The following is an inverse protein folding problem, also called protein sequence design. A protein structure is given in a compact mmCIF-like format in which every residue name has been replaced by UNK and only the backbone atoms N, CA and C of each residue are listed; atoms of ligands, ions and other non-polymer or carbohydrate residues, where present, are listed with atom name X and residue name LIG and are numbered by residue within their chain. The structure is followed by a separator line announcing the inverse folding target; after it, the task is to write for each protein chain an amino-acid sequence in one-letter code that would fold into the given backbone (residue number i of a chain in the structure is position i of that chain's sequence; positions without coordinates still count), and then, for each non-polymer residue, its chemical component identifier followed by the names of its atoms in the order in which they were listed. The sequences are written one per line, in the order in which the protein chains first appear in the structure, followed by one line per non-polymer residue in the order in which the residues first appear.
data_IF_797303766374
#
_entry.id   IF_797303766374
#
_cell.length_a   1.000
_cell.length_b   1.000
_cell.length_c   1.000
_cell.angle_alpha   90.00
_cell.angle_beta   90.00
_cell.angle_gamma   90.00
#
_symmetry.space_group_name_H-M   'P 1'
#
loop_
_entity.id
_entity.type
_entity.pdbx_description
1 polymer ?
#
# COMPACT_ATOMS: atom_id res chain seq x y z
N UNK A 1 -16.18 -34.16 6.86
CA UNK A 1 -15.87 -32.34 7.56
C UNK A 1 -15.21 -31.82 6.48
N UNK A 2 -15.68 -30.86 5.72
CA UNK A 2 -15.16 -29.85 4.70
C UNK A 2 -13.46 -29.25 5.37
N UNK A 3 -12.69 -29.54 5.06
CA UNK A 3 -11.77 -28.68 5.72
C UNK A 3 -11.92 -26.77 5.80
N UNK A 4 -11.29 -26.40 6.91
CA UNK A 4 -12.14 -24.73 7.31
C UNK A 4 -11.64 -23.89 5.81
N UNK A 5 -12.23 -22.97 5.28
CA UNK A 5 -12.13 -22.12 4.25
C UNK A 5 -10.78 -21.23 5.09
N UNK A 6 -10.09 -21.26 3.99
CA UNK A 6 -8.36 -20.15 3.56
C UNK A 6 -8.37 -19.20 3.51
N UNK A 7 -8.57 -18.23 4.20
CA UNK A 7 -8.63 -16.32 4.18
C UNK A 7 -7.62 -16.27 3.13
N UNK A 8 -7.51 -15.20 2.34
CA UNK A 8 -6.48 -14.47 1.54
C UNK A 8 -5.13 -13.74 2.73
N UNK A 9 -5.77 -13.14 4.01
CA UNK A 9 -5.42 -12.72 4.56
C UNK A 9 -5.31 -13.07 6.27
N UNK A 10 -4.51 -13.27 7.35
CA UNK A 10 -4.96 -13.49 8.53
C UNK A 10 -3.63 -12.46 9.37
N UNK A 11 -4.55 -11.23 9.91
CA UNK A 11 -3.77 -10.17 10.84
C UNK A 11 -2.62 -10.79 12.05
N UNK A 12 -1.88 -11.13 12.79
CA UNK A 12 -0.82 -11.77 13.63
C UNK A 12 -1.20 -11.14 14.99
N UNK A 13 -2.13 -10.85 15.76
CA UNK A 13 -2.83 -10.31 16.55
C UNK A 13 -2.60 -11.62 18.00
N UNK A 14 -2.34 -11.07 18.79
CA UNK A 14 -2.53 -12.11 20.18
C UNK A 14 -2.53 -11.44 21.63
N UNK A 15 -1.90 -12.22 22.36
CA UNK A 15 -1.83 -11.18 24.21
C UNK A 15 -1.09 -10.59 24.34
N UNK A 16 0.06 -10.37 23.37
CA UNK A 16 0.91 -8.93 23.54
C UNK A 16 0.16 -7.83 23.41
N UNK A 17 -0.49 -7.37 22.22
CA UNK A 17 -1.62 -6.08 21.66
C UNK A 17 -2.64 -6.37 22.67
N UNK A 18 -2.83 -7.25 23.15
CA UNK A 18 -4.49 -7.30 24.17
C UNK A 18 -3.62 -6.85 25.25
N UNK A 19 -2.54 -6.94 25.91
CA UNK A 19 -1.68 -6.61 26.88
C UNK A 19 -1.74 -4.76 26.85
N UNK A 20 -1.38 -4.62 25.44
CA UNK A 20 -0.99 -2.98 25.60
C UNK A 20 -2.22 -2.21 25.08
N UNK A 21 -3.28 -2.72 24.94
CA UNK A 21 -4.18 -2.13 25.20
C UNK A 21 -5.15 -1.74 26.11
N UNK A 22 -4.75 -2.65 27.27
CA UNK A 22 -5.43 -2.89 28.67
C UNK A 22 -4.50 -1.29 29.17
N UNK A 23 -3.36 -1.54 28.95
CA UNK A 23 -2.64 -0.25 29.84
C UNK A 23 -2.98 0.81 29.25
N UNK A 24 -3.37 1.13 27.65
CA UNK A 24 -4.08 2.52 27.33
C UNK A 24 -5.14 2.56 28.05
N UNK A 25 -6.12 1.82 28.45
CA UNK A 25 -7.17 1.67 28.94
C UNK A 25 -6.89 2.40 30.63
N UNK A 26 -6.13 0.93 31.24
CA UNK A 26 -6.21 1.29 32.61
C UNK A 26 -5.28 3.18 32.80
N UNK A 27 -4.40 3.48 31.96
CA UNK A 27 -4.20 5.00 32.11
C UNK A 27 -5.07 5.85 31.92
N UNK A 28 -6.34 5.77 31.24
CA UNK A 28 -7.33 6.92 30.87
C UNK A 28 -7.29 7.39 29.78
N UNK A 29 -5.85 7.48 28.82
CA UNK A 29 -5.18 8.18 27.69
C UNK A 29 -5.76 7.94 26.24
N UNK A 30 -6.73 7.51 26.28
CA UNK A 30 -7.56 6.65 24.68
C UNK A 30 -7.38 7.53 23.39
N UNK A 31 -7.34 9.06 23.05
CA UNK A 31 -6.93 9.53 22.25
C UNK A 31 -5.67 9.70 21.87
N UNK A 32 -5.39 10.74 20.77
CA UNK A 32 -4.01 11.03 20.75
C UNK A 32 -3.35 11.36 21.66
N UNK A 33 -1.90 10.79 22.31
CA UNK A 33 -1.09 10.99 23.16
C UNK A 33 0.18 10.51 23.01
N UNK A 34 0.44 9.80 24.53
CA UNK A 34 2.25 9.55 24.42
C UNK A 34 2.29 8.15 23.49
N UNK A 35 1.66 7.06 23.37
CA UNK A 35 1.41 6.08 22.81
C UNK A 35 1.61 6.16 21.50
N UNK A 36 0.52 7.30 20.53
CA UNK A 36 0.73 7.86 19.54
C UNK A 36 2.71 8.56 19.13
N UNK A 37 2.82 9.42 19.81
CA UNK A 37 4.31 9.94 19.66
C UNK A 37 5.24 8.99 19.54
N UNK A 38 5.01 7.87 20.36
CA UNK A 38 6.17 6.74 20.80
C UNK A 38 6.04 6.08 19.43
N UNK A 39 5.35 5.90 18.69
CA UNK A 39 4.89 5.20 17.27
C UNK A 39 5.38 5.64 16.40
N UNK A 40 5.03 7.32 16.44
CA UNK A 40 5.76 8.00 15.66
C UNK A 40 7.73 7.42 15.49
N UNK A 41 7.71 7.82 16.29
CA UNK A 41 9.25 7.86 16.77
C UNK A 41 9.98 6.92 16.19
N UNK A 42 9.24 5.22 16.45
CA UNK A 42 9.68 4.31 16.38
C UNK A 42 9.93 3.97 14.74
N UNK A 43 8.81 4.32 14.68
CA UNK A 43 8.42 4.20 13.08
C UNK A 43 9.50 4.61 12.02
N UNK A 44 9.72 6.24 12.54
CA UNK A 44 10.48 7.15 11.91
C UNK A 44 11.94 6.18 11.77
N UNK A 45 12.15 5.81 12.64
CA UNK A 45 13.45 4.92 13.07
C UNK A 45 13.53 3.82 12.08
N UNK A 46 12.44 3.08 12.72
CA UNK A 46 12.13 1.84 11.28
C UNK A 46 12.31 1.85 9.86
N UNK A 47 11.56 3.04 9.51
CA UNK A 47 11.58 3.22 8.14
C UNK A 47 12.59 4.64 7.69
N UNK A 48 13.89 4.70 8.15
CA UNK A 48 14.99 5.52 8.64
C UNK A 48 14.69 7.29 7.84
N UNK A 49 13.46 7.50 8.32
CA UNK A 49 12.79 8.47 7.82
C UNK A 49 13.19 10.00 9.00
N UNK A 50 13.21 11.14 8.77
CA UNK A 50 13.36 12.06 9.83
C UNK A 50 12.36 12.33 10.77
N UNK A 51 10.90 12.51 10.06
CA UNK A 51 9.51 12.70 10.75
C UNK A 51 8.55 11.27 10.28
N UNK A 52 7.99 11.14 11.16
CA UNK A 52 6.71 10.77 11.21
C UNK A 52 5.13 11.44 11.68
N UNK A 53 4.46 11.05 11.16
CA UNK A 53 2.55 11.52 11.58
C UNK A 53 1.80 10.67 11.66
N UNK A 54 1.47 9.80 12.48
CA UNK A 54 0.62 9.30 12.26
C UNK A 54 -0.75 9.88 11.82
N UNK A 55 -1.70 9.30 11.29
CA UNK A 55 -3.02 9.69 10.91
C UNK A 55 -4.17 8.30 11.48
N UNK A 56 -5.29 8.21 10.92
CA UNK A 56 -6.36 7.21 11.53
C UNK A 56 -6.64 6.71 10.01
N UNK A 57 -5.51 7.31 9.08
CA UNK A 57 -5.65 5.95 7.69
C UNK A 57 -4.63 6.41 6.70
N UNK A 58 -4.22 5.69 5.76
CA UNK A 58 -3.58 5.79 4.57
C UNK A 58 -4.06 7.03 3.56
N UNK A 59 -5.65 7.03 3.32
CA UNK A 59 -5.86 7.78 2.45
C UNK A 59 -5.89 9.15 3.16
N UNK A 60 -6.07 9.00 4.53
CA UNK A 60 -5.78 10.56 5.53
C UNK A 60 -4.13 10.64 5.35
N UNK A 61 -3.69 10.03 5.48
CA UNK A 61 -2.03 10.34 4.85
C UNK A 61 -1.76 10.77 3.58
N UNK A 62 -2.40 10.23 2.27
CA UNK A 62 -2.17 10.62 1.08
C UNK A 62 -2.97 11.83 0.74
N UNK A 63 -4.11 12.46 1.58
CA UNK A 63 -4.72 14.19 1.58
C UNK A 63 -3.33 15.05 1.98
N UNK A 64 -3.03 14.48 3.36
CA UNK A 64 -2.11 15.45 3.72
C UNK A 64 -1.05 15.48 3.14
N UNK A 65 -0.30 14.31 2.39
CA UNK A 65 1.22 14.03 1.88
C UNK A 65 1.00 15.25 0.58
N UNK A 66 -0.07 15.68 -0.05
CA UNK A 66 -0.39 16.16 -1.18
C UNK A 66 -0.53 17.86 -0.73
N UNK A 67 -1.34 17.95 0.39
CA UNK A 67 -1.33 19.03 1.11
C UNK A 67 -0.36 19.73 1.69
N UNK A 68 0.91 18.93 1.82
CA UNK A 68 2.25 19.69 2.33
C UNK A 68 3.00 19.28 0.86
N UNK A 69 2.47 19.00 -0.12
CA UNK A 69 3.63 19.31 -1.56
C UNK A 69 3.33 20.30 -1.72
N UNK A 70 2.11 20.83 -1.56
CA UNK A 70 1.74 22.10 -2.12
C UNK A 70 0.63 21.94 -3.65
N UNK A 71 0.04 20.92 -3.61
CA UNK A 71 -1.01 20.51 -4.38
C UNK A 71 -2.00 21.38 -4.13
N UNK A 72 -2.77 21.81 -5.56
CA UNK A 72 -3.83 22.94 -5.70
C UNK A 72 -4.74 22.57 -6.56
N UNK A 73 -6.57 23.25 -6.28
CA UNK A 73 -7.37 23.07 -6.94
C UNK A 73 -6.98 23.30 -8.49
N UNK A 74 -7.15 22.30 -9.79
CA UNK A 74 -6.62 22.27 -11.13
C UNK A 74 -5.38 22.29 -11.32
N UNK A 75 -4.75 21.22 -10.72
CA UNK A 75 -2.99 20.52 -10.66
C UNK A 75 -3.52 19.55 -11.58
N UNK A 76 -2.49 19.21 -12.19
CA UNK A 76 -2.60 17.82 -12.72
C UNK A 76 -1.51 17.00 -11.72
N UNK A 77 -2.67 15.18 -10.87
CA UNK A 77 -1.03 14.40 -10.63
C UNK A 77 -1.15 12.99 -10.98
N UNK A 78 -0.19 12.58 -11.22
CA UNK A 78 0.20 11.31 -12.17
C UNK A 78 -0.25 10.01 -11.08
N UNK A 79 -1.14 9.04 -11.48
CA UNK A 79 -1.21 8.35 -10.56
C UNK A 79 -1.32 6.95 -11.49
N UNK A 80 -0.81 5.81 -10.62
CA UNK A 80 -1.09 4.15 -11.64
C UNK A 80 -2.41 4.28 -11.48
N UNK A 81 -2.92 3.73 -12.33
CA UNK A 81 -4.53 3.00 -12.37
C UNK A 81 -4.60 1.89 -11.99
N UNK A 82 -3.36 0.55 -11.95
CA UNK A 82 -3.71 -0.30 -11.19
C UNK A 82 -2.62 -0.18 -9.91
N UNK A 83 -3.88 0.86 -8.93
CA UNK A 83 -3.84 0.81 -7.59
C UNK A 83 -5.02 0.43 -7.31
N UNK A 84 -5.27 0.30 -5.84
CA UNK A 84 -6.44 0.43 -4.98
C UNK A 84 -6.81 2.21 -5.39
N UNK A 85 -8.58 2.05 -5.16
CA UNK A 85 -8.90 3.23 -5.42
C UNK A 85 -8.45 4.56 -4.63
N UNK A 86 -7.90 4.43 -3.83
CA UNK A 86 -7.33 5.70 -2.85
C UNK A 86 -6.08 6.30 -3.20
N UNK A 87 -5.68 5.62 -3.73
CA UNK A 87 -4.50 6.39 -4.70
C UNK A 87 -5.28 7.40 -5.67
N UNK A 88 -6.36 7.28 -6.77
CA UNK A 88 -6.92 8.13 -7.80
C UNK A 88 -7.57 8.38 -7.14
N UNK A 89 -8.03 8.84 -6.05
CA UNK A 89 -9.10 9.87 -4.74
C UNK A 89 -8.36 10.91 -4.23
N UNK A 90 -7.00 10.39 -3.89
CA UNK A 90 -6.51 11.36 -3.12
C UNK A 90 -6.47 13.26 -3.78
N UNK A 91 -5.95 13.09 -5.25
CA UNK A 91 -5.94 14.39 -6.25
C UNK A 91 -7.12 15.15 -5.55
N UNK A 92 -8.32 14.40 -5.82
CA UNK A 92 -9.53 14.71 -6.06
C UNK A 92 -9.77 15.38 -4.52
N UNK A 93 -9.48 15.31 -3.20
CA UNK A 93 -9.89 15.78 -1.84
C UNK A 93 -9.03 16.97 -2.31
N UNK A 94 -7.85 17.06 -2.69
CA UNK A 94 -7.23 18.43 -3.30
C UNK A 94 -7.47 19.42 -4.28
N UNK A 95 -8.73 18.96 -4.67
CA UNK A 95 -9.26 19.52 -6.18
C UNK A 95 -8.57 19.48 -7.53
N UNK A 96 -7.56 18.53 -7.21
CA UNK A 96 -6.48 18.22 -8.53
C UNK A 96 -6.84 17.17 -9.46
N UNK A 97 -6.31 16.73 -10.35
CA UNK A 97 -7.19 15.72 -10.95
C UNK A 97 -6.49 14.67 -11.32
N UNK A 98 -6.49 13.38 -11.41
CA UNK A 98 -5.53 12.38 -11.41
C UNK A 98 -5.52 12.34 -12.92
N UNK A 99 -3.91 12.10 -13.24
CA UNK A 99 -4.11 11.52 -14.58
C UNK A 99 -3.29 10.35 -14.64
N UNK A 100 -3.85 9.14 -15.17
CA UNK A 100 -3.87 7.76 -15.63
C UNK A 100 -2.31 7.57 -16.02
N UNK A 101 -1.62 7.09 -15.10
CA UNK A 101 -0.79 6.17 -16.24
C UNK A 101 -0.33 4.57 -16.37
N UNK A 102 -0.06 4.46 -17.19
CA UNK A 102 0.38 2.69 -17.26
C UNK A 102 1.70 2.20 -16.37
N UNK A 103 1.47 1.23 -16.12
CA UNK A 103 2.09 0.34 -15.25
C UNK A 103 3.40 -0.59 -16.29
N UNK A 104 4.90 -1.04 -15.29
CA UNK A 104 5.45 -1.86 -15.62
C UNK A 104 4.47 -3.63 -15.49
N UNK A 105 4.88 -4.34 -16.83
CA UNK A 105 4.14 -5.53 -16.69
C UNK A 105 4.53 -6.46 -15.60
N UNK A 106 5.37 -6.40 -15.24
CA UNK A 106 6.69 -7.36 -14.21
C UNK A 106 6.41 -6.82 -12.64
N UNK A 107 6.23 -5.71 -12.39
CA UNK A 107 6.07 -5.26 -11.04
C UNK A 107 4.78 -4.85 -10.66
N UNK A 108 3.97 -3.89 -11.70
CA UNK A 108 2.77 -3.25 -11.95
C UNK A 108 3.14 -2.35 -10.76
N UNK A 109 4.41 -1.72 -10.87
CA UNK A 109 4.71 -0.54 -10.85
C UNK A 109 4.75 1.02 -11.79
N UNK A 110 4.58 2.05 -11.83
CA UNK A 110 5.15 3.34 -12.34
C UNK A 110 6.25 2.91 -13.09
N UNK A 111 6.58 3.30 -14.35
CA UNK A 111 8.33 3.64 -14.78
C UNK A 111 8.74 4.94 -14.50
N UNK A 112 9.91 5.11 -14.68
CA UNK A 112 10.54 6.35 -15.37
C UNK A 112 10.26 6.78 -16.45
N UNK A 113 9.84 6.09 -17.39
CA UNK A 113 9.54 6.67 -18.84
C UNK A 113 8.31 6.62 -19.14
N UNK A 114 7.15 5.62 -18.73
CA UNK A 114 6.07 6.27 -18.15
C UNK A 114 5.59 7.61 -17.97
N UNK A 115 6.51 7.76 -16.58
CA UNK A 115 6.24 9.24 -15.84
C UNK A 115 6.49 10.30 -16.72
N UNK A 116 7.63 10.12 -17.42
CA UNK A 116 8.22 11.26 -18.31
C UNK A 116 7.33 11.42 -19.68
N UNK A 117 6.49 10.46 -20.13
CA UNK A 117 6.27 10.52 -21.14
C UNK A 117 4.47 11.43 -20.60
N UNK A 118 3.77 11.14 -19.60
CA UNK A 118 2.82 11.77 -19.26
C UNK A 118 2.98 13.50 -18.77
N UNK A 119 4.13 13.62 -18.13
CA UNK A 119 4.20 15.11 -17.57
C UNK A 119 3.86 16.06 -18.52
N UNK A 120 3.09 17.34 -17.47
CA UNK A 120 2.47 18.68 -18.36
C UNK A 120 2.64 19.61 -17.51
N UNK A 121 3.01 20.80 -18.28
CA UNK A 121 2.95 22.03 -17.23
C UNK A 121 2.24 21.94 -15.71
N UNK A 122 1.03 21.33 -16.24
CA UNK A 122 0.04 21.23 -15.24
C UNK A 122 0.41 20.09 -14.09
N UNK A 123 1.16 19.29 -14.19
CA UNK A 123 1.79 18.46 -13.55
C UNK A 123 2.63 18.75 -12.40
N UNK A 124 2.13 18.37 -11.10
CA UNK A 124 2.90 18.85 -9.60
C UNK A 124 3.19 17.94 -9.15
N UNK A 125 2.66 16.91 -8.99
CA UNK A 125 2.80 15.82 -8.36
C UNK A 125 2.59 14.60 -8.64
N UNK A 126 3.56 13.43 -8.51
CA UNK A 126 3.48 11.92 -8.93
C UNK A 126 3.26 11.53 -7.54
N UNK A 127 2.22 9.81 -7.45
CA UNK A 127 1.89 9.15 -6.49
C UNK A 127 2.46 7.79 -7.41
N UNK A 128 3.61 7.51 -6.58
CA UNK A 128 4.48 6.46 -7.02
C UNK A 128 4.50 5.27 -5.78
N UNK A 129 3.82 3.75 -6.68
CA UNK A 129 2.67 3.15 -5.21
C UNK A 129 3.80 1.70 -5.57
N UNK A 130 3.75 0.98 -4.10
CA UNK A 130 4.34 0.34 -3.98
C UNK A 130 3.29 -1.56 -3.66
N UNK A 131 3.46 -1.42 -5.25
CA UNK A 131 2.37 -2.53 -6.06
C UNK A 131 2.34 -3.67 -5.15
N UNK A 132 1.21 -4.17 -4.14
CA UNK A 132 1.38 -5.25 -3.39
C UNK A 132 2.79 -5.71 -2.55
N UNK A 133 3.44 -4.54 -2.27
CA UNK A 133 4.68 -4.53 -1.44
C UNK A 133 5.75 -4.72 -2.48
N UNK A 134 5.74 -4.81 -3.90
CA UNK A 134 6.67 -4.58 -4.41
C UNK A 134 7.08 -2.99 -4.80
N UNK A 135 8.91 -2.98 -4.50
CA UNK A 135 9.44 -1.31 -4.52
C UNK A 135 9.22 -0.73 -5.63
N UNK A 136 8.84 0.49 -5.70
CA UNK A 136 8.61 0.97 -6.86
C UNK A 136 10.16 1.71 -7.10
N UNK A 137 10.57 1.71 -8.26
CA UNK A 137 12.00 2.64 -8.62
C UNK A 137 12.38 4.03 -8.21
N UNK A 138 11.56 4.36 -7.26
CA UNK A 138 11.65 5.67 -7.05
C UNK A 138 12.31 6.52 -7.15
N UNK A 139 13.96 6.12 -7.21
CA UNK A 139 15.06 7.12 -7.51
C UNK A 139 15.05 7.35 -8.96
N UNK A 140 14.34 6.79 -9.98
CA UNK A 140 14.82 6.88 -11.35
C UNK A 140 13.79 7.94 -11.66
N UNK A 141 12.19 7.55 -10.86
CA UNK A 141 11.08 8.68 -10.93
C UNK A 141 11.44 9.69 -10.65
N UNK A 142 12.26 10.49 -9.58
CA UNK A 142 12.70 11.15 -8.48
C UNK A 142 13.27 11.57 -9.59
N UNK A 143 14.39 11.07 -10.46
CA UNK A 143 14.93 11.97 -11.11
C UNK A 143 14.63 12.40 -12.57
N UNK A 144 13.63 11.89 -12.99
CA UNK A 144 12.61 12.25 -13.98
C UNK A 144 11.88 13.77 -13.33
N UNK A 145 11.64 13.28 -12.07
CA UNK A 145 10.84 14.62 -11.47
C UNK A 145 11.44 15.84 -10.98
N UNK A 146 12.90 15.56 -10.67
CA UNK A 146 13.67 16.83 -10.02
C UNK A 146 13.90 18.13 -10.82
N UNK A 147 14.03 18.02 -12.40
CA UNK A 147 14.34 19.24 -13.73
C UNK A 147 13.24 18.62 -14.93
N UNK A 148 11.87 19.32 -14.50
CA UNK A 148 10.82 19.43 -15.39
C UNK A 148 10.97 20.84 -16.23
N UNK A 149 12.15 21.16 -17.05
CA UNK A 149 11.66 22.53 -17.57
C UNK A 149 12.29 23.85 -16.66
N UNK A 150 12.94 23.20 -15.61
CA UNK A 150 13.33 24.37 -14.13
C UNK A 150 12.22 24.37 -13.07
N UNK A 151 11.51 23.11 -12.96
CA UNK A 151 10.24 22.97 -11.89
C UNK A 151 10.61 21.32 -11.39
N UNK A 152 10.31 21.13 -10.42
CA UNK A 152 10.34 20.35 -9.65
C UNK A 152 9.14 20.32 -9.44
N UNK A 153 8.67 18.45 -9.45
CA UNK A 153 7.67 17.83 -9.48
C UNK A 153 7.31 17.39 -7.99
N UNK A 154 6.84 16.75 -7.18
CA UNK A 154 6.67 16.13 -5.94
C UNK A 154 6.58 14.71 -6.06
N UNK A 155 7.31 13.97 -5.76
CA UNK A 155 6.80 12.66 -5.59
C UNK A 155 6.49 12.12 -4.36
N UNK A 156 5.11 11.39 -4.44
CA UNK A 156 4.62 10.81 -2.94
C UNK A 156 4.72 9.78 -3.01
N UNK A 157 5.19 8.88 -2.29
CA UNK A 157 5.50 7.33 -2.11
C UNK A 157 4.03 6.97 -1.45
N UNK A 158 3.05 6.23 -1.94
CA UNK A 158 2.32 5.38 -1.61
C UNK A 158 3.10 3.94 -1.12
N UNK A 159 3.39 3.92 -0.26
CA UNK A 159 3.62 2.59 0.51
C UNK A 159 2.72 1.95 1.54
N UNK A 160 1.83 2.07 1.38
CA UNK A 160 0.71 1.66 1.96
C UNK A 160 0.69 -0.17 1.87
N UNK A 161 1.69 -0.63 1.47
CA UNK A 161 1.67 -1.81 1.29
C UNK A 161 3.50 -2.23 1.13
N UNK A 162 4.23 -1.27 1.56
CA UNK A 162 5.75 -1.15 1.13
C UNK A 162 6.47 -1.12 2.95
N UNK A 163 6.05 -0.95 3.62
CA UNK A 163 6.11 -1.76 4.97
C UNK A 163 6.97 -3.15 5.01
N UNK A 164 8.60 -2.88 5.49
CA UNK A 164 9.47 -4.37 5.48
C UNK A 164 10.23 -4.30 3.93
N UNK A 165 9.56 -4.06 2.83
CA UNK A 165 10.05 -3.62 1.17
C UNK A 165 11.15 -2.81 1.95
N UNK A 166 12.27 -3.25 0.91
CA UNK A 166 13.81 -2.39 0.61
C UNK A 166 13.66 -2.52 -1.28
N UNK A 167 14.52 -0.49 -1.10
CA UNK A 167 15.11 -0.34 -2.14
C UNK A 167 15.97 0.01 -2.42
N UNK A 168 16.99 -0.73 -2.74
CA UNK A 168 18.47 -0.45 -3.17
C UNK A 168 19.20 -0.51 -1.44
N UNK A 169 18.59 -1.57 -0.52
CA UNK A 169 19.12 -1.93 0.27
C UNK A 169 18.55 -1.03 1.64
N UNK A 170 17.90 0.20 1.27
CA UNK A 170 16.98 0.81 2.02
C UNK A 170 15.43 0.21 2.49
N UNK A 171 14.80 0.40 3.59
CA UNK A 171 13.85 0.44 3.76
C UNK A 171 12.87 1.49 2.74
N UNK A 172 11.62 0.91 1.85
CA UNK A 172 10.89 1.68 1.33
C UNK A 172 10.63 3.40 1.80
N UNK A 173 10.25 4.14 1.94
CA UNK A 173 10.10 5.56 2.45
C UNK A 173 11.43 6.25 2.69
N UNK A 174 12.56 6.17 2.90
CA UNK A 174 13.44 6.18 3.30
C UNK A 174 14.44 7.64 2.73
N UNK A 175 14.08 7.07 0.99
CA UNK A 175 14.61 8.21 0.08
C UNK A 175 13.75 9.20 -0.51
N UNK A 176 12.11 8.71 0.15
CA UNK A 176 11.05 9.64 -0.34
C UNK A 176 10.52 10.94 0.34
N UNK A 177 10.25 11.87 -0.62
CA UNK A 177 10.16 13.69 0.40
C UNK A 177 9.05 13.18 1.14
N UNK A 178 8.10 12.57 0.71
CA UNK A 178 6.76 12.22 1.72
C UNK A 178 6.14 10.87 0.84
N UNK A 179 5.89 9.78 2.10
CA UNK A 179 5.38 8.35 2.40
C UNK A 179 4.50 8.45 2.81
N UNK A 180 3.28 7.90 2.10
CA UNK A 180 2.15 7.74 2.90
C UNK A 180 1.97 5.87 3.07
N UNK A 181 1.53 5.60 4.46
CA UNK A 181 1.32 4.23 5.25
C UNK A 181 -0.08 3.85 5.45
N UNK A 182 -0.41 2.22 5.69
CA UNK A 182 -1.15 1.85 5.63
C UNK A 182 -1.18 0.84 6.67
N UNK A 183 -1.79 1.10 7.98
CA UNK A 183 -2.39 -0.23 9.07
C UNK A 183 -3.48 -1.02 9.12
N UNK A 184 -4.42 -0.87 7.78
CA UNK A 184 -5.38 -1.77 7.88
C UNK A 184 -5.15 -3.37 8.16
N UNK A 185 -6.04 -4.12 8.65
CA UNK A 185 -6.34 -5.42 8.70
C UNK A 185 -5.56 -6.16 7.65
N UNK A 186 -5.33 -5.80 6.01
CA UNK A 186 -5.01 -7.00 5.59
C UNK A 186 -3.51 -6.67 4.82
N UNK A 187 -3.16 -5.35 5.61
CA UNK A 187 -1.59 -5.28 5.63
C UNK A 187 -0.66 -5.97 6.34
N UNK A 188 0.77 -5.87 6.38
CA UNK A 188 1.70 -6.70 7.26
C UNK A 188 1.00 -6.26 8.59
N UNK A 189 1.56 -5.16 8.62
CA UNK A 189 1.21 -4.23 10.42
C UNK A 189 -0.01 -3.83 10.50
N UNK A 190 -0.83 -4.02 11.03
CA UNK A 190 -1.88 -3.10 11.38
C UNK A 190 -2.14 -2.84 12.54
N UNK A 191 -3.24 -2.08 13.08
CA UNK A 191 -3.67 -0.73 13.88
C UNK A 191 -5.42 -1.51 14.30
N UNK A 192 -5.70 -2.14 12.94
CA UNK A 192 -7.20 -1.82 13.00
C UNK A 192 -7.50 -1.16 11.69
N UNK A 193 -7.40 0.03 12.31
CA UNK A 193 -7.33 0.62 11.04
C UNK A 193 -6.31 2.04 11.41
N UNK A 194 -5.35 2.63 10.82
CA UNK A 194 -4.57 3.59 10.77
C UNK A 194 -3.77 3.76 10.06
N UNK A 195 -2.75 4.54 9.42
CA UNK A 195 -1.98 5.39 9.03
C UNK A 195 -0.48 6.01 9.40
N UNK A 196 0.56 6.35 8.09
CA UNK A 196 1.12 7.52 8.64
C UNK A 196 1.81 8.08 7.18
N UNK A 197 2.38 9.48 7.68
CA UNK A 197 2.95 10.57 6.64
C UNK A 197 4.39 10.35 7.32
N UNK A 198 5.15 9.93 6.26
CA UNK A 198 6.49 10.16 6.64
C UNK A 198 7.28 11.08 5.81
N UNK A 199 8.40 11.77 6.35
CA UNK A 199 9.00 12.64 5.61
C UNK A 199 10.17 13.40 5.66
N UNK A 200 10.85 13.67 4.86
CA UNK A 200 12.35 14.36 5.76
C UNK A 200 12.13 16.29 5.47
N UNK A 201 11.16 16.52 5.77
CA UNK A 201 10.55 18.14 5.54
C UNK A 201 10.04 18.35 6.70
N UNK A 202 10.90 18.78 7.83
CA UNK A 202 10.36 19.16 9.16
C UNK A 202 9.15 20.17 9.02
N UNK A 203 9.14 21.58 8.09
CA UNK A 203 8.40 21.95 7.49
C UNK A 203 6.94 21.03 7.25
N UNK A 204 6.69 20.20 6.45
CA UNK A 204 5.44 19.45 6.32
C UNK A 204 5.31 18.53 7.13
N UNK A 205 6.16 17.85 8.17
CA UNK A 205 5.75 16.95 8.96
C UNK A 205 5.00 18.42 10.04
N UNK A 206 4.99 19.62 10.31
CA UNK A 206 5.06 19.83 11.28
C UNK A 206 3.68 21.13 10.75
N UNK A 207 3.08 21.31 9.30
CA UNK A 207 1.99 21.31 8.82
C UNK A 207 1.38 20.30 8.78
N UNK A 208 1.42 18.73 8.70
CA UNK A 208 0.73 17.42 8.49
C UNK A 208 0.16 17.72 10.18
N UNK A 209 1.02 17.64 11.21
CA UNK A 209 0.11 17.75 12.99
C UNK A 209 -0.39 18.85 12.80
N UNK A 210 -0.30 20.02 12.46
CA UNK A 210 -1.51 20.90 12.26
C UNK A 210 -2.58 20.22 11.51
N UNK A 211 -2.75 20.24 10.11
CA UNK A 211 -3.54 19.92 9.75
C UNK A 211 -5.03 18.28 9.98
N UNK A 212 -4.06 17.64 10.32
CA UNK A 212 -4.24 16.35 10.84
C UNK A 212 -5.48 16.65 12.10
N UNK A 213 -5.02 17.52 13.10
CA UNK A 213 -5.93 18.18 14.59
C UNK A 213 -6.36 19.59 14.10
N UNK A 214 -7.50 19.72 13.09
CA UNK A 214 -8.07 20.62 12.65
C UNK A 214 -7.50 22.09 12.31
N UNK A 215 -6.06 22.16 12.29
CA UNK A 215 -5.46 23.07 11.80
C UNK A 215 -5.04 24.14 12.70
N UNK A 216 -4.91 23.40 14.24
CA UNK A 216 -4.72 24.22 15.62
C UNK A 216 -3.88 24.21 15.75
N UNK A 217 -2.77 25.50 16.07
CA UNK A 217 -1.42 26.04 16.49
C UNK A 217 -1.15 25.29 17.65
N UNK A 218 -1.71 24.97 18.50
CA UNK A 218 -1.36 24.35 20.03
C UNK A 218 -2.10 23.01 20.00
N UNK A 219 -0.90 21.91 20.08
CA UNK A 219 -1.74 20.17 19.72
C UNK A 219 -2.40 20.03 21.15
N UNK A 220 -2.86 19.18 20.92
CA UNK A 220 -3.64 18.52 22.53
C UNK A 220 -2.60 18.21 23.58
N UNK A 221 -1.70 17.85 23.22
CA UNK A 221 -0.54 17.29 24.14
C UNK A 221 -0.01 18.56 24.87
N UNK A 222 0.53 19.35 24.09
CA UNK A 222 0.75 20.87 24.57
C UNK A 222 -0.36 21.31 25.79
N UNK A 223 -1.51 21.35 25.29
CA UNK A 223 -2.69 22.34 26.05
C UNK A 223 -2.87 21.09 27.39
N UNK A 224 -2.74 20.15 27.15
CA UNK A 224 -2.96 18.92 28.65
C UNK A 224 -1.37 18.77 29.36
N UNK A 225 -0.23 19.41 29.15
CA UNK A 225 1.03 19.50 29.76
C UNK A 225 0.59 21.22 30.26
N UNK A 226 0.16 21.88 29.98
CA UNK A 226 -0.19 23.43 30.56
C UNK A 226 -1.12 23.61 31.44
N UNK A 227 -1.09 24.36 33.06
CA UNK A 227 -1.93 24.43 33.85
C UNK A 227 -2.72 25.72 33.29
N UNK A 228 -2.23 26.65 32.38
CA UNK A 228 -2.75 27.72 31.73
C UNK A 228 -3.21 27.12 30.11
N UNK A 229 -4.26 26.61 29.48
CA UNK A 229 -4.16 26.17 28.19
C UNK A 229 -3.87 27.76 27.66
N UNK A 230 -2.78 27.74 26.35
CA UNK A 230 -2.61 28.80 25.66
C UNK A 230 -3.61 28.98 24.96
N UNK A 231 -3.55 30.22 24.27
CA UNK A 231 -4.64 30.39 23.02
C UNK A 231 -4.20 30.03 22.20
N UNK A 232 -5.60 29.10 21.61
CA UNK A 232 -5.63 28.33 20.49
C UNK A 232 -6.17 29.73 19.25
N UNK A 233 -5.02 29.04 17.93
CA UNK A 233 -5.45 29.78 16.78
C UNK A 233 -5.94 28.34 15.56
N UNK A 234 -6.68 29.01 14.61
CA UNK A 234 -7.03 27.99 13.97
C UNK A 234 -6.49 28.49 12.63
N UNK A 235 -5.00 28.65 11.78
CA UNK A 235 -4.52 29.44 10.75
C UNK A 235 -4.70 29.03 9.32
N UNK A 236 -5.68 27.69 9.29
CA UNK A 236 -5.84 26.97 7.97
C UNK A 236 -6.74 26.01 8.42
N UNK A 237 -7.46 25.36 7.23
CA UNK A 237 -8.37 24.40 7.55
C UNK A 237 -8.24 23.24 7.67
N UNK A 238 -8.19 22.35 8.87
CA UNK A 238 -7.73 21.16 8.81
C UNK A 238 -8.79 20.38 8.75
N UNK A 239 -8.16 18.96 9.37
CA UNK A 239 -9.55 17.79 9.41
C UNK A 239 -8.77 17.10 10.94
N UNK A 240 -9.94 15.71 11.31
CA UNK A 240 -9.53 15.08 12.43
C UNK A 240 -9.37 13.94 11.51
N UNK A 241 -8.24 13.71 11.90
CA UNK A 241 -7.25 12.45 10.66
C UNK A 241 -6.30 12.27 12.23
N UNK A 242 -6.68 12.24 12.76
CA UNK A 242 -5.70 11.73 14.24
C UNK A 242 -5.86 10.29 14.61
N UNK A 243 -4.89 9.70 15.22
CA UNK A 243 -4.44 8.22 15.32
C UNK A 243 -5.18 7.87 16.70
N UNK A 244 -5.68 7.18 17.45
CA UNK A 244 -5.59 6.90 18.85
C UNK A 244 -4.71 5.86 19.72
N UNK A 245 -4.05 6.63 21.21
CA UNK A 245 -3.23 5.61 21.56
C UNK A 245 -3.77 4.09 21.42
N UNK A 246 -5.25 3.76 22.00
CA UNK A 246 -5.07 2.34 21.80
C UNK A 246 -4.46 1.83 20.45
N UNK A 247 -5.14 2.61 19.06
CA UNK A 247 -4.62 2.30 18.07
C UNK A 247 -2.48 1.96 18.05
N UNK A 248 -2.21 2.97 18.02
CA UNK A 248 -0.57 3.39 18.46
C UNK A 248 -0.31 2.05 19.49
N UNK A 249 -1.23 2.33 20.25
CA UNK A 249 -0.28 0.37 21.18
C UNK A 249 0.07 -1.09 20.59
N UNK A 250 -1.35 -1.27 19.89
CA UNK A 250 -1.10 -2.27 18.91
C UNK A 250 -0.20 -2.17 18.16
N UNK A 251 0.08 -1.01 17.12
CA UNK A 251 1.31 -0.67 16.32
C UNK A 251 2.63 -0.67 16.34
N UNK A 252 2.29 -0.22 18.11
CA UNK A 252 4.41 -0.68 18.41
C UNK A 252 4.46 -2.57 18.71
N UNK A 253 3.70 -3.00 19.23
CA UNK A 253 3.07 -4.45 19.09
C UNK A 253 3.96 -5.03 17.69
N UNK A 254 2.75 -4.41 16.80
CA UNK A 254 2.75 -4.92 15.29
C UNK A 254 4.42 -4.63 14.68
N UNK A 255 4.87 -3.60 15.21
CA UNK A 255 6.38 -3.04 14.44
C UNK A 255 7.23 -3.96 14.67
N UNK A 256 7.66 -3.95 16.27
CA UNK A 256 8.27 -5.32 16.57
C UNK A 256 8.24 -6.50 15.92
N UNK A 257 7.38 -7.11 15.47
CA UNK A 257 7.47 -8.26 14.99
C UNK A 257 7.38 -7.96 13.43
N UNK A 258 7.28 -7.04 12.77
CA UNK A 258 7.49 -6.52 11.33
C UNK A 258 8.63 -7.43 11.12
N UNK A 259 9.68 -7.50 11.21
CA UNK A 259 10.91 -8.46 11.11
C UNK A 259 10.76 -9.85 10.56
N UNK A 260 10.63 -10.28 11.37
CA UNK A 260 9.73 -11.66 11.53
C UNK A 260 7.93 -12.31 10.73
N UNK A 261 7.36 -11.43 10.40
CA UNK A 261 6.62 -11.08 9.04
C UNK A 261 6.63 -11.05 7.88
N UNK A 262 8.02 -10.31 7.68
CA UNK A 262 8.62 -10.36 6.35
C UNK A 262 9.71 -11.40 6.08
N UNK A 263 9.97 -12.13 6.71
CA UNK A 263 10.78 -13.29 6.77
C UNK A 263 10.41 -14.93 6.44
N UNK A 264 8.84 -14.79 7.09
CA UNK A 264 8.06 -15.84 6.89
C UNK A 264 7.57 -15.69 5.63
N UNK A 265 6.47 -14.41 5.60
CA UNK A 265 6.15 -14.46 3.66
C UNK A 265 7.26 -14.60 2.69
N UNK A 266 8.34 -14.14 3.13
CA UNK A 266 9.27 -14.35 1.75
C UNK A 266 9.55 -15.98 2.00
N UNK A 267 9.40 -16.98 2.66
CA UNK A 267 9.59 -18.12 2.43
C UNK A 267 8.15 -18.87 2.06
N UNK A 268 6.91 -19.14 2.53
CA UNK A 268 6.05 -18.85 1.49
C UNK A 268 6.21 -18.25 0.12
N UNK A 269 6.59 -17.18 0.19
CA UNK A 269 6.67 -16.75 -1.58
C UNK A 269 7.07 -17.24 -2.01
N UNK A 270 8.76 -17.62 -1.19
CA UNK A 270 9.33 -18.82 -2.70
C UNK A 270 8.94 -20.13 -2.57
N UNK A 271 8.23 -20.63 -1.99
CA UNK A 271 7.46 -22.25 -2.57
C UNK A 271 5.97 -21.74 -3.57
N UNK A 272 5.57 -21.06 -3.16
CA UNK A 272 4.40 -20.14 -4.09
C UNK A 272 5.69 -19.85 -5.74
N UNK A 273 6.26 -19.32 -5.67
CA UNK A 273 7.58 -19.29 -6.57
C UNK A 273 7.88 -20.23 -7.48
N UNK A 274 8.79 -20.99 -6.44
CA UNK A 274 8.36 -22.59 -7.22
C UNK A 274 7.70 -23.48 -7.78
N UNK A 275 6.32 -23.34 -7.31
CA UNK A 275 5.57 -23.89 -7.63
C UNK A 275 5.18 -23.01 -9.02
N UNK A 276 4.59 -22.23 -9.17
CA UNK A 276 4.28 -21.20 -10.30
C UNK A 276 5.31 -21.53 -11.54
N UNK A 277 6.47 -21.41 -11.08
CA UNK A 277 7.93 -21.34 -12.37
C UNK A 277 7.17 -22.83 -12.93
N UNK A 278 6.84 -23.46 -12.05
CA UNK A 278 6.48 -25.19 -12.66
C UNK A 278 5.06 -25.54 -13.15
N UNK A 279 4.56 -24.71 -13.39
CA UNK A 279 3.12 -24.63 -13.96
C UNK A 279 3.29 -23.69 -15.60
N UNK A 280 3.19 -24.44 -16.41
CA UNK A 280 2.78 -23.70 -17.71
C UNK A 280 1.81 -22.80 -17.34
N UNK A 281 1.81 -21.61 -18.27
CA UNK A 281 0.38 -20.25 -18.29
C UNK A 281 0.46 -19.66 -16.97
N UNK A 282 1.52 -19.62 -16.27
CA UNK A 282 1.49 -18.70 -14.61
C UNK A 282 2.65 -17.70 -14.91
N UNK A 283 2.79 -16.53 -14.02
CA UNK A 283 3.68 -16.19 -13.81
C UNK A 283 3.63 -15.06 -12.96
N UNK A 284 4.24 -15.60 -11.63
CA UNK A 284 4.20 -15.15 -10.19
C UNK A 284 4.93 -13.16 -10.25
N UNK A 285 4.64 -12.68 -8.97
CA UNK A 285 5.29 -11.42 -8.41
C UNK A 285 6.38 -11.69 -8.54
N UNK A 286 7.52 -10.84 -8.63
CA UNK A 286 9.22 -11.35 -8.07
C UNK A 286 9.93 -10.11 -7.92
N UNK A 287 10.93 -10.35 -7.08
CA UNK A 287 11.38 -8.86 -6.67
C UNK A 287 12.39 -8.32 -7.60
N UNK A 288 12.38 -6.60 -7.68
CA UNK A 288 12.88 -6.42 -9.00
C UNK A 288 14.00 -6.22 -8.77
N UNK A 289 14.70 -5.52 -10.00
CA UNK A 289 16.67 -5.80 -9.32
C UNK A 289 17.09 -4.92 -8.45
N UNK A 290 16.13 -3.64 -8.85
CA UNK A 290 16.77 -2.61 -7.68
C UNK A 290 15.85 -2.83 -6.31
N UNK A 291 15.29 -3.70 -5.69
CA UNK A 291 14.71 -3.92 -4.51
C UNK A 291 14.33 -5.50 -3.92
N UNK A 292 13.44 -5.37 -3.01
CA UNK A 292 13.31 -6.81 -2.35
C UNK A 292 11.84 -6.62 -1.73
N UNK A 293 10.75 -7.22 -2.49
CA UNK A 293 9.40 -7.61 -1.57
C UNK A 293 9.20 -7.72 -0.29
N UNK A 294 8.45 -7.58 0.39
CA UNK A 294 8.12 -7.40 1.81
C UNK A 294 7.00 -8.94 1.18
N UNK A 295 6.55 -9.15 0.05
CA UNK A 295 5.02 -9.75 -0.18
C UNK A 295 4.10 -9.75 0.22
N UNK A 296 3.56 -8.18 0.22
CA UNK A 296 2.01 -8.31 1.09
C UNK A 296 1.27 -8.61 0.85
N UNK A 297 1.17 -8.65 -0.99
CA UNK A 297 0.07 -9.82 -1.86
C UNK A 297 1.46 -10.54 -2.86
N UNK A 298 0.93 -11.96 -2.66
CA UNK A 298 1.17 -12.56 -3.48
C UNK A 298 0.38 -12.81 -4.93
N UNK A 299 0.77 -11.99 -6.20
CA UNK A 299 -0.27 -11.82 -7.37
C UNK A 299 0.53 -12.71 -7.94
N UNK A 300 -0.31 -13.84 -8.94
CA UNK A 300 0.14 -14.73 -10.14
C UNK A 300 -0.73 -13.93 -11.71
N UNK A 301 -0.35 -14.16 -12.04
CA UNK A 301 -0.42 -13.16 -13.99
C UNK A 301 -1.23 -15.09 -14.47
N UNK A 302 -2.38 -15.04 -15.00
CA UNK A 302 -2.81 -16.13 -15.81
C UNK A 302 -2.84 -15.80 -17.26
N UNK A 303 -1.21 -16.41 -17.93
CA UNK A 303 -1.46 -15.75 -19.37
C UNK A 303 -2.35 -16.98 -20.57
N UNK A 304 -2.41 -16.72 -21.48
CA UNK A 304 -3.08 -17.19 -22.47
C UNK A 304 -3.02 -18.35 -22.93
N UNK A 305 -1.58 -18.90 -22.66
CA UNK A 305 -1.36 -20.11 -22.58
C UNK A 305 -1.66 -21.35 -21.56
N UNK A 306 -2.28 -20.47 -20.75
CA UNK A 306 -2.77 -21.43 -19.02
C UNK A 306 -3.86 -22.39 -19.64
N UNK A 307 -4.79 -23.48 -19.16
CA UNK A 307 -5.60 -24.26 -19.62
C UNK A 307 -7.08 -24.00 -18.88
N UNK A 308 -6.72 -22.60 -18.16
CA UNK A 308 -7.88 -22.43 -17.55
C UNK A 308 -7.38 -20.30 -17.51
N UNK A 309 -8.72 -19.56 -17.81
CA UNK A 309 -8.39 -18.19 -17.33
C UNK A 309 -8.76 -17.89 -15.76
N UNK A 310 -8.22 -16.60 -15.37
CA UNK A 310 -8.07 -16.14 -13.97
C UNK A 310 -9.63 -16.24 -13.50
N UNK A 311 -10.52 -15.98 -14.12
CA UNK A 311 -12.09 -16.67 -13.23
C UNK A 311 -11.78 -17.84 -12.91
N UNK A 312 -12.09 -19.05 -14.29
CA UNK A 312 -11.56 -20.68 -13.60
C UNK A 312 -10.62 -20.86 -12.61
N UNK A 313 -9.54 -19.70 -12.81
CA UNK A 313 -8.83 -20.70 -11.91
C UNK A 313 -9.19 -20.06 -10.54
N UNK A 314 -9.80 -18.94 -9.94
CA UNK A 314 -10.86 -18.33 -8.77
C UNK A 314 -11.85 -19.60 -8.36
N UNK A 315 -12.48 -20.20 -9.51
CA UNK A 315 -13.80 -20.85 -9.19
C UNK A 315 -12.99 -22.13 -8.90
N UNK A 316 -11.87 -22.95 -9.04
CA UNK A 316 -11.00 -24.17 -8.57
C UNK A 316 -10.65 -23.68 -7.19
N UNK A 317 -9.91 -22.85 -6.98
CA UNK A 317 -9.64 -22.20 -5.73
C UNK A 317 -10.35 -22.59 -4.77
N UNK A 318 -11.74 -21.49 -5.17
CA UNK A 318 -12.93 -21.65 -4.29
C UNK A 318 -13.90 -22.92 -3.85
N UNK A 319 -13.46 -23.87 -4.79
CA UNK A 319 -13.87 -25.18 -4.64
C UNK A 319 -13.14 -26.48 -4.11
N UNK A 320 -12.02 -26.15 -3.47
CA UNK A 320 -10.87 -26.38 -2.91
C UNK A 320 -10.76 -25.66 -1.49
N UNK A 321 -12.04 -24.43 -1.22
CA UNK A 321 -11.81 -23.97 0.06
C UNK A 321 -10.89 -22.74 0.09
N UNK A 322 -10.30 -22.70 -1.33
CA UNK A 322 -9.43 -21.22 -1.05
C UNK A 322 -10.21 -19.79 -1.48
N UNK A 323 -9.73 -18.92 -0.08
CA UNK A 323 -10.29 -17.65 -0.59
C UNK A 323 -9.37 -17.06 -0.88
N UNK A 324 -8.88 -16.99 -2.42
CA UNK A 324 -8.10 -16.39 -3.47
C UNK A 324 -9.02 -14.64 -3.68
N UNK A 325 -8.04 -14.07 -4.52
CA UNK A 325 -9.49 -12.32 -4.67
C UNK A 325 -8.69 -12.52 -6.10
N UNK A 326 -9.38 -11.72 -7.13
CA UNK A 326 -9.15 -11.22 -7.89
C UNK A 326 -8.10 -9.70 -7.85
N UNK A 327 -6.81 -9.77 -8.56
CA UNK A 327 -5.77 -9.08 -8.46
C UNK A 327 -6.36 -7.24 -8.20
N UNK A 328 -5.57 -6.85 -9.06
CA UNK A 328 -5.66 -5.43 -8.25
C UNK A 328 -6.31 -4.42 -9.21
N UNK A 329 -7.30 -3.73 -9.24
CA UNK A 329 -8.26 -2.94 -9.71
C UNK A 329 -7.58 -2.00 -10.72
N UNK A 330 -7.95 -2.10 -11.67
CA UNK A 330 -8.14 -0.84 -12.58
C UNK A 330 -8.65 0.63 -12.46
N UNK A 331 -8.06 1.64 -11.26
CA UNK A 331 -8.99 2.78 -10.73
C UNK A 331 -10.04 3.16 -12.07
N UNK A 332 -9.00 3.35 -13.49
CA UNK A 332 -9.77 4.46 -14.34
C UNK A 332 -11.15 3.69 -14.67
N UNK A 333 -11.38 2.54 -14.44
CA UNK A 333 -12.65 1.58 -14.79
C UNK A 333 -13.81 1.71 -13.96
N UNK A 334 -13.53 2.50 -12.94
CA UNK A 334 -14.43 2.93 -12.07
C UNK A 334 -15.42 4.03 -12.65
N UNK A 335 -16.83 3.90 -11.83
CA UNK A 335 -17.64 5.03 -12.09
C UNK A 335 -17.14 6.41 -11.98
N UNK A 336 -16.66 6.44 -10.71
CA UNK A 336 -16.07 7.26 -9.86
C UNK A 336 -15.28 8.27 -10.64
N UNK A 337 -14.11 7.70 -11.55
CA UNK A 337 -13.37 8.02 -12.37
C UNK A 337 -13.01 7.69 -13.68
N UNK A 338 -14.45 7.76 -14.03
CA UNK A 338 -14.76 7.41 -16.07
C UNK A 338 -14.20 8.62 -16.44
N UNK A 339 -14.57 10.12 -16.10
CA UNK A 339 -13.98 10.90 -17.08
C UNK A 339 -12.50 11.40 -16.54
N UNK A 340 -11.81 10.47 -15.63
CA UNK A 340 -10.30 10.92 -15.71
C UNK A 340 -9.42 10.94 -16.96
N UNK A 341 -8.46 11.74 -16.77
CA UNK A 341 -7.26 11.72 -17.96
C UNK A 341 -6.43 10.81 -17.68
N UNK A 342 -6.37 10.12 -19.04
CA UNK A 342 -5.57 9.14 -19.23
C UNK A 342 -4.32 9.53 -20.05
N UNK A 343 -2.96 9.04 -19.34
CA UNK A 343 -1.71 9.38 -20.44
C UNK A 343 -1.51 9.25 -21.61
N UNK A 344 -1.01 9.64 -22.42
CA UNK A 344 -0.44 9.10 -24.24
C UNK A 344 -0.02 7.87 -24.02
N UNK A 345 -0.62 6.66 -24.79
CA UNK A 345 -0.39 5.40 -24.78
C UNK A 345 -1.57 4.07 -24.06
N UNK A 346 -2.30 5.16 -23.70
CA UNK A 346 -3.50 4.47 -22.77
C UNK A 346 -3.39 3.98 -21.96
N UNK A 347 -3.80 2.49 -21.09
CA UNK A 347 -3.53 1.61 -20.48
C UNK A 347 -3.67 -0.14 -20.26
N UNK A 348 -2.86 -0.11 -21.91
CA UNK A 348 -3.08 -1.76 -22.47
C UNK A 348 -2.02 -2.72 -21.44
N UNK A 349 -1.55 -2.21 -20.55
CA UNK A 349 -0.40 -3.44 -19.36
C UNK A 349 -1.46 -3.20 -17.94
N UNK A 350 -2.24 -1.95 -17.49
CA UNK A 350 -3.08 -2.20 -16.30
C UNK A 350 -4.35 -2.83 -17.03
N UNK A 351 -4.87 -2.87 -18.00
CA UNK A 351 -6.04 -3.84 -18.30
C UNK A 351 -5.72 -4.93 -18.22
N UNK A 352 -4.58 -5.54 -18.92
CA UNK A 352 -4.03 -6.61 -19.25
C UNK A 352 -3.76 -7.35 -17.54
N UNK A 353 -3.34 -6.70 -16.44
CA UNK A 353 -3.35 -7.15 -15.42
C UNK A 353 -4.13 -7.48 -14.09
N UNK A 354 -5.15 -6.23 -14.45
CA UNK A 354 -6.22 -6.29 -13.93
C UNK A 354 -7.48 -7.65 -14.14
N UNK A 355 -7.07 -7.71 -15.49
CA UNK A 355 -8.43 -8.91 -16.00
C UNK A 355 -8.07 -10.35 -16.04
N UNK A 356 -5.97 -10.31 -15.49
CA UNK A 356 -5.24 -11.60 -15.73
C UNK A 356 -4.75 -12.06 -14.57
N UNK A 357 -4.57 -11.05 -13.49
CA UNK A 357 -4.11 -11.20 -11.95
C UNK A 357 -5.11 -11.92 -11.15
N UNK A 358 -4.67 -13.23 -10.18
CA UNK A 358 -5.16 -13.14 -9.06
C UNK A 358 -4.57 -12.88 -7.49
N UNK A 359 -4.96 -12.65 -6.62
CA UNK A 359 -3.83 -12.93 -5.40
C UNK A 359 -3.97 -14.43 -4.51
N UNK A 360 -3.09 -15.18 -4.04
CA UNK A 360 -3.11 -16.00 -3.53
C UNK A 360 -3.38 -15.71 -1.82
N UNK A 361 -3.77 -16.50 -1.09
CA UNK A 361 -3.47 -16.77 0.39
C UNK A 361 -1.67 -16.63 0.40
N UNK A 362 -1.69 -15.67 1.62
CA UNK A 362 -0.61 -15.37 2.25
C UNK A 362 -0.01 -14.94 3.41
N UNK A 363 -0.20 -15.38 4.84
CA UNK A 363 0.19 -15.09 5.92
C UNK A 363 0.96 -15.82 6.92
N UNK A 364 1.26 -15.18 8.24
CA UNK A 364 2.47 -15.57 8.58
C UNK A 364 2.43 -17.02 9.36
N UNK A 365 0.89 -16.74 9.73
CA UNK A 365 0.37 -18.09 10.11
C UNK A 365 0.34 -19.05 9.27
N UNK A 366 0.48 -19.12 7.68
CA UNK A 366 -0.17 -20.09 7.24
C UNK A 366 0.95 -21.48 7.58
N UNK A 367 0.41 -22.36 7.81
CA UNK A 367 0.79 -23.81 7.81
C UNK A 367 1.87 -24.60 6.16
N UNK A 368 2.03 -25.36 6.06
CA UNK A 368 3.04 -26.37 4.70
C UNK A 368 1.78 -26.44 4.67
N UNK A 369 0.52 -27.53 5.26
CA UNK A 369 -0.43 -28.05 4.35
C UNK A 369 -2.05 -26.95 4.05
N UNK A 370 -1.84 -25.88 4.67
CA UNK A 370 -2.49 -24.98 4.00
C UNK A 370 -2.52 -24.75 2.42
N UNK A 371 -0.82 -24.41 3.16
CA UNK A 371 -0.15 -23.95 1.48
C UNK A 371 -0.38 -25.04 0.32
N UNK A 372 0.19 -26.27 0.76
CA UNK A 372 0.11 -27.23 -0.09
C UNK A 372 -1.43 -27.33 -1.01
N UNK A 373 -2.31 -27.43 -0.22
CA UNK A 373 -3.60 -27.29 -0.50
C UNK A 373 -3.70 -25.93 -2.00
N UNK A 374 -3.29 -25.03 -1.53
CA UNK A 374 -3.33 -23.33 -3.14
C UNK A 374 -2.57 -24.19 -3.83
N UNK A 375 -1.58 -24.64 -3.54
CA UNK A 375 -0.40 -25.07 -4.41
C UNK A 375 -0.78 -26.36 -5.21
N UNK A 376 -1.33 -27.13 -4.94
CA UNK A 376 -2.06 -28.65 -5.77
C UNK A 376 -3.32 -28.15 -6.73
N UNK A 377 -3.99 -27.01 -6.21
CA UNK A 377 -5.09 -26.70 -7.50
C UNK A 377 -3.88 -26.05 -8.21
N UNK A 378 -2.90 -25.25 -8.21
CA UNK A 378 -1.84 -24.29 -9.23
C UNK A 378 -1.62 -25.42 -10.14
N UNK A 379 -0.81 -26.30 -9.88
CA UNK A 379 -0.34 -26.95 -10.36
C UNK A 379 -0.92 -28.50 -11.31
N UNK A 380 -2.18 -28.62 -10.63
CA UNK A 380 -3.06 -29.83 -11.01
C UNK A 380 -3.87 -29.39 -12.37
N UNK A 381 -3.84 -29.96 -13.44
CA UNK A 381 -4.52 -29.56 -15.14
C UNK A 381 -5.93 -29.89 -14.91
N UNK A 382 -6.65 -28.74 -15.61
CA UNK A 382 -7.94 -28.71 -15.83
C UNK A 382 -8.62 -29.55 -16.58
N UNK A 383 -9.01 -30.76 -16.06
CA UNK A 383 -9.67 -32.32 -16.79
C UNK A 383 -10.74 -31.92 -17.56
N UNK A 384 -11.42 -31.09 -17.00
CA UNK A 384 -13.08 -30.76 -17.74
C UNK A 384 -12.67 -30.85 -19.25
N UNK A 385 -11.40 -29.65 -19.85
CA UNK A 385 -11.23 -29.32 -21.22
C UNK A 385 -10.96 -30.39 -21.85
N UNK A 386 -10.37 -31.15 -21.56
CA UNK A 386 -9.57 -32.07 -22.22
C UNK A 386 -10.42 -33.30 -22.57
N UNK A 387 -11.68 -33.63 -21.84
CA UNK A 387 -12.86 -34.40 -22.46
C UNK A 387 -13.03 -33.78 -23.44
N UNK A 388 -13.48 -32.87 -24.07
CA UNK A 388 -14.02 -32.03 -25.39
C UNK A 388 -13.34 -32.05 -26.33
N UNK A 389 -11.59 -31.61 -26.31
CA UNK A 389 -11.24 -31.84 -27.62
C UNK A 389 -10.65 -33.42 -27.91
N UNK A 390 -11.04 -34.31 -26.76
CA UNK A 390 -11.00 -35.76 -27.25
C UNK A 390 -11.95 -36.29 -28.33
N UNK A 391 -12.81 -35.77 -28.36
CA UNK A 391 -14.31 -35.88 -28.63
C UNK A 391 -14.61 -35.42 -29.88
N UNK A 392 -14.01 -34.19 -30.63
CA UNK A 392 -14.01 -33.81 -32.05
C UNK A 392 -12.36 -34.45 -32.79
#
# INVERSE_FOLDING_TARGET
MSAPALHVMRPWLGAAEAEAVAEVLASGWVAQGPRVAEFERRFAVAQQADHAVATSSCTSALHLALLVAGVRPGDDVLVPSFSFVATANAPTYVGARPVFVDVDPVTGNLTAAGVRAALTPRTTAVVAVDQGGVPVDLTAIRAVCDDVGGRHVVVVEDAACGAGSTLRGRPVGADAEVAAWSFHPRKLLTTGEGGMLTTAHADWARRARRLREHGMSVSAAERHASVLAPPEAYDEVGFNYRMTDLQAAVGLVQLAKLPAMVARRRELAAAYTAAVAGTPGLRAVADPAWGTSNFQSFWVEVLESHDTDRDGLLVRLADAGVSARRGIMAAHRQPAHADAAVAPGGLPVTERLTDRTLVLPLFHEMTEAEQARVVDVLVTPDRTRQKVDATR
#
